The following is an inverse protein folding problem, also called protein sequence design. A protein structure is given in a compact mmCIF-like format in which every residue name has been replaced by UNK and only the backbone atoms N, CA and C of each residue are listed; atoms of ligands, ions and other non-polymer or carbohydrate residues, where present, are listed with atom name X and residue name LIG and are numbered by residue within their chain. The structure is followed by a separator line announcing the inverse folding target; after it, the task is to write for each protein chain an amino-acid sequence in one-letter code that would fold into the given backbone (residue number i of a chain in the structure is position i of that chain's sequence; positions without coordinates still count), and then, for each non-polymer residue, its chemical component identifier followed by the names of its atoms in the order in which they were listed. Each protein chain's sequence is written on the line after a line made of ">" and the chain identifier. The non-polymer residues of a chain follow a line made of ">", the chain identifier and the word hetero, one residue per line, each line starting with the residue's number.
data_IF_825620428998
#
_entry.id   IF_825620428998
#
_cell.length_a   1.000
_cell.length_b   1.000
_cell.length_c   1.000
_cell.angle_alpha   90.00
_cell.angle_beta   90.00
_cell.angle_gamma   90.00
#
_symmetry.space_group_name_H-M   'P 1'
#
loop_
_entity.id
_entity.type
_entity.pdbx_description
1 polymer ?
#
# COMPACT_ATOMS: atom_id res chain seq x y z
N UNK A 1 -15.13 1.16 -0.54
CA UNK A 1 -14.51 1.27 -2.11
C UNK A 1 -14.81 2.05 -2.63
N UNK A 2 -14.41 3.16 -3.13
CA UNK A 2 -15.00 4.16 -4.10
C UNK A 2 -15.26 4.83 -5.25
N UNK A 3 -14.47 3.52 -5.70
CA UNK A 3 -14.63 3.30 -7.51
C UNK A 3 -14.93 2.00 -7.65
N UNK A 4 -15.85 1.39 -7.20
CA UNK A 4 -16.94 0.34 -8.20
C UNK A 4 -18.03 1.00 -9.12
N UNK A 5 -18.54 0.53 -10.22
CA UNK A 5 -19.53 1.04 -10.64
C UNK A 5 -20.53 1.34 -10.39
N UNK A 6 -20.66 -0.44 -9.51
CA UNK A 6 -21.92 0.37 -8.46
C UNK A 6 -21.94 0.48 -6.91
N UNK A 7 -21.14 1.40 -7.01
CA UNK A 7 -20.81 1.63 -5.50
C UNK A 7 -21.94 2.89 -5.09
N UNK A 8 -22.49 2.90 -3.73
CA UNK A 8 -23.24 4.20 -3.49
C UNK A 8 -23.49 5.40 -3.49
N UNK A 9 -23.88 6.19 -4.17
CA UNK A 9 -23.68 7.87 -5.00
C UNK A 9 -22.75 8.55 -4.54
N UNK A 10 -23.32 8.23 -2.82
CA UNK A 10 -22.28 9.20 -1.74
C UNK A 10 -20.87 9.03 -2.08
N UNK A 11 -20.34 7.96 -1.85
CA UNK A 11 -19.03 7.28 -2.12
C UNK A 11 -18.12 7.08 -3.97
N UNK A 12 -19.12 8.16 -4.37
CA UNK A 12 -18.55 7.94 -5.95
C UNK A 12 -17.78 9.36 -6.77
N UNK A 13 -16.20 8.74 -6.44
CA UNK A 13 -15.30 10.13 -6.67
C UNK A 13 -15.13 10.03 -8.22
N UNK A 14 -15.80 10.71 -9.00
CA UNK A 14 -15.92 10.89 -10.16
C UNK A 14 -14.84 11.21 -10.90
N UNK A 15 -14.26 12.25 -10.48
CA UNK A 15 -13.22 12.94 -11.11
C UNK A 15 -11.42 12.54 -10.23
N UNK A 16 -11.10 12.10 -9.46
CA UNK A 16 -10.00 12.09 -9.26
C UNK A 16 -9.37 10.62 -8.91
N UNK A 17 -8.31 10.90 -9.91
CA UNK A 17 -7.66 9.41 -10.20
C UNK A 17 -7.06 9.13 -8.70
N UNK A 18 -6.61 7.59 -8.94
CA UNK A 18 -5.69 6.98 -7.70
C UNK A 18 -5.11 6.35 -8.23
N UNK A 19 -4.16 6.27 -7.03
CA UNK A 19 -2.91 5.27 -7.19
C UNK A 19 -2.31 4.88 -5.93
N UNK A 20 -1.78 3.78 -6.08
CA UNK A 20 -1.33 2.85 -5.34
C UNK A 20 0.12 2.37 -5.07
N UNK A 21 0.60 3.07 -3.80
CA UNK A 21 1.97 2.70 -3.53
C UNK A 21 2.07 1.13 -2.68
N UNK A 22 2.85 0.15 -3.73
CA UNK A 22 3.27 -0.95 -3.06
C UNK A 22 4.82 -1.50 -3.30
N UNK A 23 4.88 -1.54 -1.86
CA UNK A 23 6.60 -2.32 -1.31
C UNK A 23 6.29 -3.52 -1.59
N UNK A 24 7.74 -4.25 -2.37
CA UNK A 24 8.42 -5.29 -2.44
C UNK A 24 7.80 -6.68 -1.55
N UNK A 25 7.64 -6.60 -0.35
CA UNK A 25 7.34 -7.20 0.86
C UNK A 25 5.66 -7.32 0.40
N UNK A 26 4.83 -7.04 0.24
CA UNK A 26 3.47 -7.11 -0.83
C UNK A 26 3.44 -8.49 -2.10
N UNK A 27 4.16 -8.34 -2.71
CA UNK A 27 4.65 -8.97 -3.80
C UNK A 27 4.77 -10.25 -3.22
N UNK A 28 6.00 -10.27 -2.30
CA UNK A 28 6.49 -11.70 -1.51
C UNK A 28 5.29 -12.27 -0.55
N UNK A 29 4.68 -10.87 -0.40
CA UNK A 29 3.13 -11.96 0.27
C UNK A 29 2.17 -12.72 -0.48
N UNK A 30 2.06 -11.98 -1.86
CA UNK A 30 1.24 -12.64 -2.86
C UNK A 30 1.52 -14.04 -3.76
N UNK A 31 2.81 -13.93 -3.86
CA UNK A 31 3.70 -14.97 -3.98
C UNK A 31 3.74 -16.41 -2.90
N UNK A 32 3.50 -16.72 -1.91
CA UNK A 32 3.47 -16.97 -0.99
C UNK A 32 2.16 -17.69 -0.86
N UNK A 33 1.35 -16.82 -1.34
CA UNK A 33 -0.19 -16.83 -1.26
C UNK A 33 -1.07 -16.73 0.34
N UNK A 34 0.18 -15.75 0.98
CA UNK A 34 -0.40 -15.04 2.30
C UNK A 34 -1.39 -14.14 2.74
N UNK A 35 -1.67 -14.69 4.20
CA UNK A 35 -2.72 -12.96 4.44
C UNK A 35 -2.06 -11.93 4.76
N UNK A 36 -2.23 -10.84 4.56
CA UNK A 36 -1.43 -9.32 5.03
C UNK A 36 -2.65 -8.82 5.88
N UNK A 37 -1.33 -8.03 6.23
CA UNK A 37 -1.79 -6.96 7.48
C UNK A 37 -1.98 -5.13 7.30
N UNK A 38 -3.19 -4.71 7.81
CA UNK A 38 -2.62 -3.21 7.79
C UNK A 38 -2.69 -2.41 8.77
N UNK A 39 -1.43 -1.79 8.94
CA UNK A 39 -0.85 -1.30 9.91
C UNK A 39 -1.67 0.21 10.14
N UNK A 40 -2.28 0.56 11.91
CA UNK A 40 -2.89 1.68 12.09
C UNK A 40 -1.83 3.12 12.14
N UNK A 41 -1.54 4.14 11.19
CA UNK A 41 -0.15 4.70 11.10
C UNK A 41 -0.04 5.56 12.56
N UNK A 42 -0.98 6.07 12.98
CA UNK A 42 -0.90 6.62 14.87
C UNK A 42 -0.31 5.59 15.69
N UNK A 43 -0.94 4.57 15.59
CA UNK A 43 0.22 3.97 16.69
C UNK A 43 1.52 3.42 16.25
N UNK A 44 1.60 3.34 14.96
CA UNK A 44 3.41 2.97 14.80
C UNK A 44 3.54 4.70 14.91
N UNK A 45 3.51 5.82 14.07
CA UNK A 45 3.81 7.07 15.21
C UNK A 45 4.12 6.88 16.59
N UNK A 46 3.41 6.25 17.20
CA UNK A 46 3.38 6.65 18.92
C UNK A 46 4.59 6.04 19.48
N UNK A 47 5.32 4.42 18.56
CA UNK A 47 5.81 3.85 18.86
C UNK A 47 7.33 4.12 18.74
N UNK A 48 7.44 4.35 17.15
CA UNK A 48 8.65 4.38 16.33
C UNK A 48 8.84 6.08 16.37
N UNK A 49 8.13 7.24 16.42
CA UNK A 49 8.55 8.21 16.29
C UNK A 49 8.70 8.73 14.82
N UNK A 50 8.11 8.02 13.77
CA UNK A 50 8.68 8.06 12.57
C UNK A 50 6.96 7.79 12.02
N UNK A 51 6.99 8.49 10.99
CA UNK A 51 5.38 8.24 9.98
C UNK A 51 5.40 6.94 9.43
N UNK A 52 4.47 5.90 9.26
CA UNK A 52 4.22 4.94 8.62
C UNK A 52 4.94 5.07 7.05
N UNK A 53 4.36 6.45 6.55
CA UNK A 53 5.21 6.83 5.23
C UNK A 53 6.23 6.60 5.24
N UNK A 54 7.44 7.20 6.32
CA UNK A 54 8.51 7.14 6.66
C UNK A 54 9.36 5.58 7.32
N UNK A 55 8.56 5.21 6.71
CA UNK A 55 9.07 3.60 7.45
C UNK A 55 9.35 3.07 6.19
N UNK A 56 10.18 2.36 5.76
CA UNK A 56 10.47 0.76 4.66
C UNK A 56 10.07 -0.17 5.33
N UNK A 57 8.79 -0.54 4.56
CA UNK A 57 8.12 -1.36 5.13
C UNK A 57 8.62 -2.88 4.40
N UNK A 58 9.49 -2.72 3.96
CA UNK A 58 10.32 -4.26 3.30
C UNK A 58 11.01 -4.51 4.73
N UNK A 59 11.86 -4.06 5.16
CA UNK A 59 12.73 -4.25 5.85
C UNK A 59 11.85 -4.62 7.47
N UNK A 60 10.58 -3.37 8.09
CA UNK A 60 10.19 -2.92 9.33
C UNK A 60 8.94 -4.27 8.97
N UNK A 61 8.25 -4.88 8.24
CA UNK A 61 7.06 -5.67 8.15
C UNK A 61 6.95 -6.10 9.37
N UNK A 62 8.09 -7.43 9.72
CA UNK A 62 7.89 -8.08 10.97
C UNK A 62 8.11 -8.06 12.31
N UNK A 63 8.81 -7.18 12.08
CA UNK A 63 9.14 -5.96 13.06
C UNK A 63 7.77 -5.26 13.72
N UNK A 64 6.80 -4.51 12.60
CA UNK A 64 5.84 -3.88 13.33
C UNK A 64 4.44 -5.18 13.49
N UNK A 65 4.73 -6.22 12.68
CA UNK A 65 3.99 -7.36 12.91
C UNK A 65 3.79 -7.70 14.41
N UNK A 66 5.28 -8.10 14.89
CA UNK A 66 5.39 -8.86 16.16
C UNK A 66 5.12 -7.43 17.16
N UNK A 67 5.10 -6.84 17.58
CA UNK A 67 5.04 -5.11 17.81
C UNK A 67 3.75 -5.33 18.46
N UNK A 68 3.35 -5.87 20.00
CA UNK A 68 2.09 -5.57 20.35
C UNK A 68 1.26 -3.98 20.70
N UNK A 69 2.25 -2.92 20.31
CA UNK A 69 1.84 -1.64 20.51
C UNK A 69 1.39 -0.80 19.40
N UNK A 70 1.88 -1.67 18.04
CA UNK A 70 1.00 -1.40 16.55
C UNK A 70 -0.13 -2.41 16.26
N UNK A 71 -1.14 -1.42 16.58
CA UNK A 71 -2.52 -1.90 16.28
C UNK A 71 -2.25 -2.07 14.38
N UNK A 72 -2.66 -3.48 14.23
CA UNK A 72 -2.35 -3.69 13.23
C UNK A 72 -4.00 -4.96 12.87
N UNK A 73 -4.53 -4.91 11.59
CA UNK A 73 -5.71 -5.31 11.12
C UNK A 73 -5.37 -6.61 9.83
N UNK A 74 -5.37 -7.84 10.61
CA UNK A 74 -5.72 -8.63 8.96
C UNK A 74 -6.55 -7.89 8.27
N UNK A 75 -6.15 -7.97 6.62
CA UNK A 75 -7.30 -8.40 5.62
C UNK A 75 -8.04 -9.66 5.58
N UNK A 76 -9.28 -9.55 4.82
CA UNK A 76 -10.46 -11.18 5.10
C UNK A 76 -10.11 -11.27 3.16
N UNK A 77 -8.91 -11.19 3.17
CA UNK A 77 -8.52 -11.08 1.29
C UNK A 77 -7.29 -11.29 1.51
N UNK A 78 -6.45 -12.63 0.89
CA UNK A 78 -4.92 -13.08 0.58
C UNK A 78 -4.19 -12.31 -0.29
N UNK A 79 -2.77 -11.24 -0.07
CA UNK A 79 -2.14 -11.12 -1.21
C UNK A 79 -3.03 -10.39 -2.82
N UNK A 80 -2.37 -11.90 -2.75
CA UNK A 80 -3.03 -12.29 -4.62
C UNK A 80 -4.14 -12.33 -4.67
N UNK A 81 -5.29 -12.26 -3.75
CA UNK A 81 -6.44 -11.91 -3.94
C UNK A 81 -6.66 -10.51 -4.15
N UNK A 82 -5.97 -9.95 -3.62
CA UNK A 82 -5.57 -8.42 -3.55
C UNK A 82 -5.31 -7.81 -4.89
N UNK A 83 -4.35 -8.23 -5.03
CA UNK A 83 -3.87 -8.22 -6.74
C UNK A 83 -4.78 -8.28 -8.24
N UNK A 84 -5.33 -9.40 -8.14
CA UNK A 84 -6.31 -10.12 -8.58
C UNK A 84 -7.50 -8.94 -8.43
N UNK A 85 -8.04 -8.38 -7.25
CA UNK A 85 -8.77 -7.33 -7.43
C UNK A 85 -8.68 -5.81 -7.91
N UNK A 86 -7.10 -5.65 -7.84
CA UNK A 86 -6.78 -4.50 -8.55
C UNK A 86 -6.79 -4.62 -9.76
N UNK A 87 -6.18 -5.61 -10.39
CA UNK A 87 -6.09 -5.93 -11.86
C UNK A 87 -7.62 -5.60 -12.97
N UNK A 88 -8.49 -6.49 -11.74
CA UNK A 88 -9.83 -6.30 -12.47
C UNK A 88 -10.63 -4.65 -12.23
N UNK A 89 -10.24 -3.32 -11.22
CA UNK A 89 -10.74 -2.37 -11.21
C UNK A 89 -9.93 -1.41 -12.18
N UNK A 90 -8.86 -1.87 -12.85
CA UNK A 90 -7.75 -1.40 -13.55
C UNK A 90 -8.22 -2.10 -14.76
N UNK A 91 -8.76 -2.91 -15.16
CA UNK A 91 -9.94 -3.24 -16.48
C UNK A 91 -11.03 -2.62 -16.65
N UNK A 92 -11.94 -2.39 -15.25
CA UNK A 92 -12.91 -1.59 -16.09
C UNK A 92 -12.72 0.03 -15.85
N UNK A 93 -11.29 0.66 -15.25
CA UNK A 93 -11.46 2.61 -15.29
C UNK A 93 -9.73 2.59 -15.30
N UNK A 94 -9.09 1.85 -16.13
CA UNK A 94 -7.78 2.42 -16.09
C UNK A 94 -6.94 2.83 -14.92
N UNK A 95 -7.52 2.57 -13.92
CA UNK A 95 -7.10 3.08 -12.20
C UNK A 95 -7.44 1.73 -11.51
N UNK A 96 -6.49 1.92 -10.64
CA UNK A 96 -5.26 2.68 -10.24
C UNK A 96 -4.03 2.32 -10.65
N UNK A 97 -3.07 3.58 -10.79
CA UNK A 97 -1.86 4.01 -10.97
C UNK A 97 -1.20 2.91 -9.88
N UNK A 98 -0.33 1.86 -10.13
CA UNK A 98 0.59 1.32 -9.21
C UNK A 98 2.07 1.76 -9.37
N UNK A 99 2.71 2.55 -8.31
CA UNK A 99 4.00 2.72 -7.93
C UNK A 99 4.89 1.88 -6.87
N UNK A 100 5.76 0.78 -7.52
CA UNK A 100 6.28 0.02 -7.00
C UNK A 100 7.35 0.74 -6.01
N UNK A 101 7.11 1.40 -4.55
CA UNK A 101 8.37 1.76 -4.13
C UNK A 101 9.52 1.28 -4.11
N UNK A 102 9.61 0.00 -3.34
CA UNK A 102 10.97 -0.51 -3.45
C UNK A 102 11.52 -0.26 -4.63
N UNK A 103 11.14 -0.38 -6.12
CA UNK A 103 11.87 -0.47 -7.27
C UNK A 103 12.39 0.98 -7.64
N UNK A 104 11.32 1.85 -7.19
CA UNK A 104 11.70 3.31 -7.19
C UNK A 104 12.75 3.95 -6.47
N UNK A 105 12.73 3.35 -5.48
CA UNK A 105 14.09 4.03 -4.27
C UNK A 105 15.05 2.62 -4.35
N UNK A 106 15.66 1.91 -5.08
CA UNK A 106 16.24 0.70 -5.09
C UNK A 106 18.09 1.45 -5.64
N UNK A 107 17.48 2.07 -6.93
CA UNK A 107 18.52 3.12 -7.79
C UNK A 107 17.75 4.46 -7.43
N UNK A 108 17.36 4.93 -6.56
CA UNK A 108 16.95 6.73 -6.56
C UNK A 108 18.71 7.57 -6.22
N UNK A 109 19.07 8.07 -7.36
CA UNK A 109 20.31 8.56 -6.94
C UNK A 109 20.22 9.82 -5.49
N UNK A 110 19.18 10.31 -5.37
CA UNK A 110 19.17 10.77 -4.07
C UNK A 110 18.27 10.07 -3.20
N UNK A 111 18.49 9.34 -2.55
CA UNK A 111 18.24 8.38 -1.53
C UNK A 111 18.95 8.97 -0.07
N UNK A 112 19.84 9.60 -0.32
CA UNK A 112 20.51 10.32 1.27
C UNK A 112 19.74 11.28 1.51
N UNK A 113 18.82 12.17 0.27
CA UNK A 113 18.40 13.50 0.91
C UNK A 113 16.61 13.05 1.18
N UNK A 114 15.67 11.62 0.36
CA UNK A 114 15.01 11.30 0.88
C UNK A 114 14.13 10.30 -0.18
N UNK A 115 12.87 9.38 0.13
CA UNK A 115 12.47 8.46 -0.41
C UNK A 115 11.84 9.02 -1.38
N UNK A 116 11.11 8.71 -2.54
CA UNK A 116 10.10 8.71 -3.16
C UNK A 116 8.84 8.12 -2.79
N UNK A 117 7.66 8.82 -2.05
CA UNK A 117 6.39 8.52 -1.46
C UNK A 117 5.68 8.37 -2.51
N UNK A 118 5.77 9.19 -3.27
CA UNK A 118 4.11 8.79 -4.32
C UNK A 118 4.37 9.60 -5.65
N UNK A 119 3.22 9.67 -6.62
CA UNK A 119 3.93 9.84 -7.94
C UNK A 119 2.72 11.11 -8.46
N UNK A 120 2.82 11.46 -9.49
CA UNK A 120 1.83 12.56 -10.19
C UNK A 120 1.02 11.50 -10.76
N UNK A 121 0.13 12.49 -12.13
CA UNK A 121 -0.82 11.88 -12.53
C UNK A 121 -0.01 11.73 -13.85
N UNK A 122 -0.21 10.31 -14.22
CA UNK A 122 0.48 9.77 -15.69
C UNK A 122 2.63 10.54 -15.49
#
# INVERSE_FOLDING_TARGET
>A
MTKKINADEKSRIQSLSIGIIVPSKFFELAEKNEPFHVFAPYTVYKEYGKHLDDIDIDEMYDELMSNPKVKKKPLDISARDMLIKIAMIQLESGYPYLMFKSNANNQHPLKDIGTVKMSNLC
#
